data_IF_939651147229
#
_entry.id   IF_939651147229
#
_cell.length_a   1.000
_cell.length_b   1.000
_cell.length_c   1.000
_cell.angle_alpha   90.00
_cell.angle_beta   90.00
_cell.angle_gamma   90.00
#
_symmetry.space_group_name_H-M   'P 1'
#
loop_
_entity.id
_entity.type
_entity.pdbx_description
1 polymer ?
#
# COMPACT_ATOMS: atom_id res chain seq x y z
N UNK A 1 -5.05 -56.72 -41.94
CA UNK A 1 -5.88 -56.04 -42.51
C UNK A 1 -6.00 -54.34 -41.65
N UNK A 2 -5.75 -53.10 -42.18
CA UNK A 2 -5.58 -52.51 -41.15
C UNK A 2 -7.13 -51.31 -41.30
N UNK A 3 -7.17 -50.56 -40.53
CA UNK A 3 -7.99 -49.84 -40.33
C UNK A 3 -7.77 -49.00 -39.25
N UNK A 4 -7.15 -47.99 -39.42
CA UNK A 4 -7.13 -46.50 -39.55
C UNK A 4 -7.69 -45.71 -38.46
N UNK A 5 -6.81 -44.55 -37.71
CA UNK A 5 -7.21 -43.37 -36.68
C UNK A 5 -8.45 -42.52 -37.58
N UNK A 6 -8.84 -42.21 -37.65
CA UNK A 6 -9.75 -40.46 -37.40
C UNK A 6 -9.91 -40.10 -36.41
N UNK A 7 -9.09 -38.85 -36.32
CA UNK A 7 -8.82 -37.16 -35.58
C UNK A 7 -10.11 -36.61 -35.96
N UNK A 8 -10.93 -35.95 -35.15
CA UNK A 8 -11.59 -34.91 -35.27
C UNK A 8 -11.15 -33.97 -34.20
N UNK A 9 -10.37 -32.96 -34.68
CA UNK A 9 -10.31 -31.93 -34.43
C UNK A 9 -12.00 -30.94 -33.53
N UNK A 10 -11.13 -29.73 -33.03
CA UNK A 10 -12.77 -28.93 -32.65
C UNK A 10 -12.92 -28.56 -31.20
N UNK A 11 -11.60 -27.60 -31.29
CA UNK A 11 -12.15 -26.07 -30.92
C UNK A 11 -12.07 -25.69 -29.15
N UNK A 12 -11.05 -25.86 -28.86
CA UNK A 12 -10.76 -24.56 -27.68
C UNK A 12 -11.22 -23.48 -27.58
N UNK A 13 -12.17 -23.68 -27.25
CA UNK A 13 -12.32 -21.80 -26.90
C UNK A 13 -11.42 -21.56 -25.28
N UNK A 14 -11.06 -20.66 -25.41
CA UNK A 14 -10.19 -20.11 -24.30
C UNK A 14 -10.79 -19.40 -23.17
N UNK A 15 -10.51 -20.28 -22.26
CA UNK A 15 -11.78 -19.15 -21.01
C UNK A 15 -9.99 -18.82 -20.64
N UNK A 16 -9.67 -17.66 -20.81
CA UNK A 16 -9.07 -16.86 -20.53
C UNK A 16 -8.71 -16.06 -19.33
N UNK A 17 -10.04 -16.35 -18.34
CA UNK A 17 -10.37 -16.17 -16.79
C UNK A 17 -9.86 -17.04 -16.05
N UNK A 18 -9.81 -17.77 -16.14
CA UNK A 18 -9.90 -19.34 -15.25
C UNK A 18 -8.58 -19.60 -14.54
N UNK A 19 -7.87 -18.96 -15.28
CA UNK A 19 -5.87 -18.84 -14.42
C UNK A 19 -5.38 -17.74 -13.60
N UNK A 20 -6.48 -16.54 -13.64
CA UNK A 20 -5.95 -15.40 -12.92
C UNK A 20 -6.39 -15.46 -11.44
N UNK A 21 -6.94 -16.05 -11.06
CA UNK A 21 -7.37 -16.31 -9.06
C UNK A 21 -7.56 -17.26 -9.01
N UNK A 22 -7.19 -18.63 -9.10
CA UNK A 22 -6.77 -19.62 -8.51
C UNK A 22 -5.53 -19.73 -7.60
N UNK A 23 -4.97 -18.89 -6.56
CA UNK A 23 -4.21 -18.15 -6.15
C UNK A 23 -4.13 -18.34 -4.37
N UNK A 24 -5.54 -19.21 -4.36
CA UNK A 24 -5.85 -19.36 -3.03
C UNK A 24 -5.04 -20.87 -2.25
N UNK A 25 -3.99 -21.21 -3.17
CA UNK A 25 -3.20 -22.69 -2.69
C UNK A 25 -4.48 -24.07 -3.33
N UNK A 26 -5.03 -23.71 -4.37
CA UNK A 26 -5.68 -24.66 -5.12
C UNK A 26 -4.88 -25.10 -5.82
N UNK A 27 -4.59 -26.71 -6.04
CA UNK A 27 -3.77 -26.84 -6.83
C UNK A 27 -4.76 -28.47 -7.42
N UNK A 28 -5.77 -28.55 -7.17
CA UNK A 28 -6.51 -29.33 -7.60
C UNK A 28 -7.74 -28.81 -8.48
N UNK A 29 -8.81 -29.84 -9.61
CA UNK A 29 -9.87 -29.14 -10.13
C UNK A 29 -11.21 -28.47 -9.28
N UNK A 30 -11.22 -29.95 -8.27
CA UNK A 30 -12.42 -29.61 -7.40
C UNK A 30 -11.92 -28.37 -6.20
N UNK A 31 -10.78 -28.41 -5.93
CA UNK A 31 -9.79 -27.42 -5.02
C UNK A 31 -10.64 -25.76 -5.70
N UNK A 32 -9.89 -25.23 -7.31
CA UNK A 32 -10.34 -24.56 -7.98
C UNK A 32 -12.16 -24.10 -8.24
N UNK A 33 -12.73 -25.63 -8.13
CA UNK A 33 -14.37 -25.39 -8.56
C UNK A 33 -14.65 -24.75 -7.14
N UNK A 34 -14.45 -25.22 -5.57
CA UNK A 34 -14.66 -24.67 -4.67
C UNK A 34 -14.06 -23.15 -4.23
N UNK A 35 -12.95 -23.22 -4.77
CA UNK A 35 -12.40 -21.53 -4.85
C UNK A 35 -13.09 -20.30 -5.59
N UNK A 36 -13.73 -20.58 -6.89
CA UNK A 36 -15.02 -20.00 -7.86
C UNK A 36 -15.96 -19.81 -7.03
N UNK A 37 -16.66 -21.01 -6.75
CA UNK A 37 -17.79 -20.82 -6.41
C UNK A 37 -17.66 -19.95 -4.89
N UNK A 38 -16.75 -20.30 -3.95
CA UNK A 38 -16.58 -19.09 -3.15
C UNK A 38 -16.41 -17.56 -3.37
N UNK A 39 -15.99 -17.24 -4.68
CA UNK A 39 -15.79 -15.87 -5.02
C UNK A 39 -16.69 -15.44 -5.75
N UNK A 40 -17.86 -16.14 -6.49
CA UNK A 40 -18.90 -16.06 -6.76
C UNK A 40 -19.86 -15.18 -5.81
N UNK A 41 -19.75 -16.13 -4.78
CA UNK A 41 -21.05 -15.63 -3.84
C UNK A 41 -20.47 -14.18 -3.03
N UNK A 42 -19.36 -14.12 -3.00
CA UNK A 42 -18.53 -12.91 -2.23
C UNK A 42 -18.68 -12.16 -3.57
N UNK A 43 -18.69 -11.93 -5.08
CA UNK A 43 -19.20 -11.13 -6.07
C UNK A 43 -20.48 -10.63 -5.98
N UNK A 44 -21.72 -11.55 -5.65
CA UNK A 44 -23.01 -11.30 -5.40
C UNK A 44 -23.66 -10.02 -4.13
N UNK A 45 -22.34 -10.46 -3.37
CA UNK A 45 -22.49 -9.05 -2.06
C UNK A 45 -21.48 -7.96 -2.19
N UNK A 46 -20.57 -8.09 -2.78
CA UNK A 46 -20.28 -7.16 -3.01
C UNK A 46 -19.36 -6.14 -4.64
N UNK A 47 -19.82 -5.05 -4.96
CA UNK A 47 -19.58 -4.72 -6.83
C UNK A 47 -18.44 -5.00 -7.12
N UNK A 48 -18.02 -4.89 -7.98
CA UNK A 48 -16.94 -5.67 -8.78
C UNK A 48 -15.94 -3.86 -9.63
N UNK A 49 -16.49 -2.66 -9.44
CA UNK A 49 -16.40 -1.98 -10.38
C UNK A 49 -14.50 -1.31 -10.18
N UNK A 50 -14.78 -0.79 -8.71
CA UNK A 50 -13.38 -0.50 -8.64
C UNK A 50 -12.07 -1.20 -7.64
N UNK A 51 -11.18 -1.18 -7.98
CA UNK A 51 -10.21 -1.35 -6.90
C UNK A 51 -10.53 -1.37 -6.04
N UNK A 52 -11.01 -0.03 -4.90
CA UNK A 52 -11.58 -0.97 -3.45
C UNK A 52 -12.05 -1.53 -3.47
N UNK A 53 -13.39 -1.76 -4.62
CA UNK A 53 -13.97 -3.14 -4.58
C UNK A 53 -13.62 -4.41 -4.32
N UNK A 54 -12.55 -4.78 -5.00
CA UNK A 54 -12.19 -6.17 -4.64
C UNK A 54 -11.22 -6.43 -3.79
N UNK A 55 -11.09 -5.21 -2.63
CA UNK A 55 -10.54 -5.24 -1.53
C UNK A 55 -11.48 -5.12 -0.44
N UNK A 56 -12.83 -4.57 -1.01
CA UNK A 56 -13.78 -4.96 0.14
C UNK A 56 -13.92 -6.62 -0.01
N UNK A 57 -14.38 -6.82 -1.42
CA UNK A 57 -14.28 -8.40 -1.53
C UNK A 57 -13.63 -9.67 -1.59
N UNK A 58 -12.05 -9.19 -0.96
CA UNK A 58 -11.17 -9.58 -0.67
C UNK A 58 -11.31 -9.25 1.18
N UNK A 59 -11.94 -8.41 1.62
CA UNK A 59 -12.15 -8.73 3.22
C UNK A 59 -13.03 -9.64 3.48
N UNK A 60 -14.01 -9.85 2.96
CA UNK A 60 -15.70 -10.72 3.04
C UNK A 60 -14.66 -12.47 2.68
N UNK A 61 -14.51 -12.31 2.32
CA UNK A 61 -13.95 -13.96 1.68
C UNK A 61 -12.81 -14.10 2.55
N UNK A 62 -11.61 -13.25 3.29
CA UNK A 62 -10.79 -13.70 4.11
C UNK A 62 -11.21 -13.64 5.54
N UNK A 63 -12.58 -13.22 5.47
CA UNK A 63 -12.94 -13.29 7.38
C UNK A 63 -14.47 -13.98 7.06
N UNK A 64 -14.99 -14.48 6.03
CA UNK A 64 -16.47 -15.28 6.01
C UNK A 64 -17.27 -14.43 6.44
N UNK A 65 -17.10 -12.72 6.59
CA UNK A 65 -18.08 -12.21 6.66
C UNK A 65 -18.47 -10.90 6.28
N UNK A 66 -19.57 -10.89 5.34
CA UNK A 66 -20.33 -10.04 4.31
C UNK A 66 -20.62 -8.32 5.27
N UNK A 67 -20.22 -8.32 6.44
CA UNK A 67 -20.35 -7.05 7.01
C UNK A 67 -19.05 -5.98 6.68
N UNK A 68 -17.79 -6.84 6.02
CA UNK A 68 -16.35 -6.33 6.03
C UNK A 68 -16.69 -5.46 5.26
N UNK A 69 -17.35 -5.81 3.94
CA UNK A 69 -17.43 -4.33 2.94
C UNK A 69 -17.97 -3.36 3.19
N UNK A 70 -18.31 -3.23 4.41
CA UNK A 70 -18.95 -2.32 5.47
C UNK A 70 -17.79 -1.41 6.14
N UNK A 71 -17.22 -2.20 6.46
CA UNK A 71 -16.32 -1.69 7.57
C UNK A 71 -14.51 -1.09 6.74
N UNK A 72 -13.86 -1.55 5.79
CA UNK A 72 -12.92 -1.12 5.21
C UNK A 72 -12.94 0.13 4.97
N UNK A 73 -11.99 0.80 5.17
CA UNK A 73 -11.82 2.23 5.00
C UNK A 73 -10.24 2.56 4.17
N UNK A 74 -10.37 3.31 3.61
CA UNK A 74 -8.86 3.55 2.28
C UNK A 74 -8.69 5.43 2.82
N UNK A 75 -7.39 5.58 2.67
CA UNK A 75 -6.31 6.64 2.85
C UNK A 75 -6.43 7.37 1.19
N UNK A 76 -5.88 8.24 0.64
CA UNK A 76 -5.17 9.13 -0.22
C UNK A 76 -5.91 9.36 -0.95
N UNK A 77 -5.67 9.82 -2.27
CA UNK A 77 -6.60 10.84 -3.20
C UNK A 77 -8.08 10.06 -3.62
N UNK A 78 -7.91 8.48 -3.89
CA UNK A 78 -9.38 8.27 -3.60
C UNK A 78 -9.24 6.95 -3.39
N UNK A 79 -10.51 6.49 -3.02
CA UNK A 79 -10.61 4.76 -2.53
C UNK A 79 -9.85 3.76 -3.08
N UNK A 80 -9.37 3.96 -4.38
CA UNK A 80 -8.60 3.16 -5.07
C UNK A 80 -7.11 3.01 -4.91
N UNK A 81 -6.80 4.54 -4.15
CA UNK A 81 -5.04 4.54 -4.36
C UNK A 81 -4.29 3.78 -3.19
N UNK A 82 -4.75 3.27 -2.32
CA UNK A 82 -3.69 2.49 -1.69
C UNK A 82 -3.60 1.17 -2.40
N UNK A 83 -4.59 1.11 -3.22
CA UNK A 83 -4.65 -0.64 -4.02
C UNK A 83 -3.30 0.16 -5.17
N UNK A 84 -3.59 0.77 -5.76
CA UNK A 84 -2.54 1.32 -6.98
C UNK A 84 -1.35 0.82 -6.32
N UNK A 85 -1.06 2.22 -5.37
CA UNK A 85 0.36 2.77 -4.47
C UNK A 85 0.85 1.17 -4.21
N UNK A 86 0.55 0.32 -3.26
CA UNK A 86 0.82 -1.55 -2.82
C UNK A 86 1.18 -2.10 -3.85
N UNK A 87 0.48 -2.44 -5.39
CA UNK A 87 0.70 -2.83 -6.30
C UNK A 87 2.19 -1.81 -6.91
N UNK A 88 2.32 -0.70 -7.00
CA UNK A 88 3.21 -0.29 -7.74
C UNK A 88 4.70 -0.28 -6.72
N UNK A 89 4.68 -0.53 -5.16
CA UNK A 89 5.56 -1.10 -4.28
C UNK A 89 5.56 -2.55 -4.84
N UNK A 90 4.92 -3.49 -4.59
CA UNK A 90 4.82 -4.63 -5.47
C UNK A 90 5.58 -4.73 -6.56
N UNK A 91 5.33 -4.10 -7.36
CA UNK A 91 5.88 -4.03 -8.92
C UNK A 91 7.79 -3.87 -9.06
N UNK A 92 7.63 -3.09 -7.83
CA UNK A 92 8.79 -2.27 -7.50
C UNK A 92 10.10 -3.21 -6.35
N UNK A 93 9.43 -4.38 -6.15
CA UNK A 93 10.07 -5.12 -5.35
C UNK A 93 10.21 -4.76 -3.79
N UNK A 94 9.69 -3.76 -3.24
CA UNK A 94 9.55 -3.43 -1.96
C UNK A 94 9.03 -4.03 -1.32
N UNK A 95 10.32 -4.23 -0.06
CA UNK A 95 9.78 -5.02 1.46
C UNK A 95 8.58 -4.95 1.62
N UNK A 96 8.53 -6.08 2.35
CA UNK A 96 6.85 -6.03 2.87
C UNK A 96 7.11 -6.43 4.61
N UNK A 97 6.91 -5.77 5.27
CA UNK A 97 6.86 -5.98 6.62
C UNK A 97 5.94 -5.92 7.07
N UNK A 98 6.46 -6.93 8.12
CA UNK A 98 4.47 -7.77 8.60
C UNK A 98 4.88 -7.62 10.24
N UNK A 99 3.74 -6.82 11.32
CA UNK A 99 3.58 -6.82 12.58
C UNK A 99 4.32 -8.15 13.26
N UNK A 100 3.89 -9.41 12.93
CA UNK A 100 4.05 -10.65 13.36
C UNK A 100 4.36 -11.93 12.54
N UNK A 101 4.87 -12.87 13.15
CA UNK A 101 4.58 -14.13 12.35
C UNK A 101 3.75 -14.65 11.11
N UNK A 102 2.44 -14.29 12.23
CA UNK A 102 1.27 -15.54 11.55
C UNK A 102 0.78 -14.23 10.04
N UNK A 103 0.93 -13.07 10.29
CA UNK A 103 0.54 -12.23 9.19
C UNK A 103 1.73 -12.39 7.93
N UNK A 104 3.22 -12.62 7.83
CA UNK A 104 4.09 -13.10 7.48
C UNK A 104 3.98 -14.37 6.72
N UNK A 105 3.54 -15.55 7.40
CA UNK A 105 2.56 -17.00 7.02
C UNK A 105 2.08 -17.05 6.00
N UNK A 106 0.85 -15.96 5.95
CA UNK A 106 -0.11 -16.12 5.20
C UNK A 106 -0.68 -15.26 3.91
N UNK A 107 0.97 -14.55 3.41
CA UNK A 107 0.90 -13.54 2.37
C UNK A 107 2.08 -14.73 1.45
N UNK A 108 1.50 -14.81 0.07
CA UNK A 108 1.90 -15.91 -0.76
C UNK A 108 3.24 -15.20 -1.22
N UNK A 109 3.67 -16.60 -1.33
CA UNK A 109 5.17 -16.46 -1.93
C UNK A 109 5.41 -16.25 -3.45
N UNK A 110 4.23 -16.44 -4.08
CA UNK A 110 3.32 -16.29 -6.15
C UNK A 110 3.47 -14.88 -6.30
N UNK A 111 3.84 -14.36 -7.66
CA UNK A 111 3.13 -13.42 -8.50
C UNK A 111 4.28 -12.35 -7.65
N UNK A 112 5.27 -12.44 -6.57
CA UNK A 112 6.14 -11.03 -6.17
C UNK A 112 7.60 -11.67 -6.37
N UNK A 113 8.40 -10.84 -5.65
CA UNK A 113 9.83 -11.07 -5.58
C UNK A 113 10.37 -9.92 -4.15
N UNK A 114 9.28 -9.51 -3.41
CA UNK A 114 9.38 -8.69 -2.64
C UNK A 114 9.64 -9.33 -1.03
N UNK A 115 10.99 -8.89 -0.46
CA UNK A 115 11.53 -9.23 0.48
C UNK A 115 10.38 -9.16 1.51
N UNK A 116 9.63 -10.50 2.66
CA UNK A 116 9.02 -10.41 3.35
C UNK A 116 9.63 -10.61 4.87
N UNK A 117 9.48 -9.91 5.36
CA UNK A 117 10.00 -9.91 7.02
C UNK A 117 8.75 -9.65 8.24
N UNK A 118 9.68 -9.79 9.41
CA UNK A 118 8.31 -9.54 10.40
C UNK A 118 9.37 -8.37 11.36
N UNK A 119 8.44 -7.88 12.14
CA UNK A 119 9.08 -6.61 13.13
C UNK A 119 9.20 -7.37 14.31
N UNK A 120 8.45 -8.58 14.63
CA UNK A 120 8.59 -8.64 15.88
C UNK A 120 9.97 -10.22 15.75
N UNK A 121 10.86 -9.79 17.20
CA UNK A 121 12.03 -10.12 17.53
C UNK A 121 13.54 -9.41 17.36
N UNK A 122 12.66 -7.95 16.55
CA UNK A 122 13.66 -6.62 16.52
C UNK A 122 13.18 -5.98 18.28
N UNK A 123 14.10 -5.09 18.72
CA UNK A 123 13.93 -4.16 19.57
C UNK A 123 14.11 -4.62 20.97
N UNK A 124 14.26 -5.93 21.02
CA UNK A 124 13.89 -6.71 22.65
C UNK A 124 14.21 -5.55 23.60
N UNK A 125 15.53 -5.22 24.04
CA UNK A 125 16.50 -4.31 24.76
C UNK A 125 15.34 -2.72 24.70
N UNK A 126 14.94 -2.16 23.87
CA UNK A 126 13.53 -0.92 23.87
C UNK A 126 12.71 -1.49 24.64
N UNK A 127 12.04 -2.20 24.77
CA UNK A 127 11.03 -3.27 25.32
C UNK A 127 10.91 -3.26 26.23
N UNK A 128 12.46 -3.97 27.03
CA UNK A 128 12.46 -3.52 28.25
C UNK A 128 13.08 -2.72 29.10
N UNK A 129 13.55 -1.36 28.33
CA UNK A 129 13.99 -0.80 28.81
C UNK A 129 12.75 0.43 29.04
N UNK A 130 11.95 0.64 27.93
CA UNK A 130 10.62 1.66 28.30
C UNK A 130 9.78 0.95 28.81
N UNK A 131 9.40 -0.32 29.06
CA UNK A 131 8.33 -1.06 29.45
C UNK A 131 7.08 -1.01 28.30
N UNK A 132 7.36 -1.02 26.83
CA UNK A 132 6.61 -0.82 25.72
C UNK A 132 6.08 -2.54 25.74
N UNK A 133 5.08 -3.01 24.62
CA UNK A 133 5.20 -3.79 24.61
C UNK A 133 6.08 -4.28 22.96
N UNK A 134 6.56 -5.38 23.13
CA UNK A 134 7.43 -5.94 21.92
C UNK A 134 6.97 -5.34 20.46
N UNK A 135 5.88 -5.78 20.42
CA UNK A 135 5.60 -5.41 18.84
C UNK A 135 5.55 -3.58 18.63
N UNK A 136 5.30 -3.02 19.87
CA UNK A 136 5.49 -1.39 19.24
C UNK A 136 7.22 -1.05 19.31
N UNK A 137 7.81 -1.74 20.14
CA UNK A 137 9.28 -1.68 20.43
C UNK A 137 9.82 -2.27 19.01
N UNK A 138 9.61 -3.60 18.37
CA UNK A 138 10.03 -4.02 16.75
C UNK A 138 9.86 -3.07 15.71
N UNK A 139 8.74 -2.40 16.19
CA UNK A 139 7.75 -1.39 14.89
C UNK A 139 9.30 0.02 15.19
N UNK A 140 9.55 0.85 16.19
CA UNK A 140 10.45 1.62 16.65
C UNK A 140 11.88 1.32 15.53
N UNK A 141 12.39 0.31 16.43
CA UNK A 141 13.36 -0.38 15.98
C UNK A 141 13.48 -0.57 14.74
N UNK A 142 12.59 -0.81 14.06
CA UNK A 142 12.83 -1.19 12.76
C UNK A 142 12.93 -0.11 12.25
N UNK A 143 11.63 1.14 12.58
CA UNK A 143 11.64 2.29 11.70
C UNK A 143 12.78 3.44 11.80
N UNK A 144 13.84 2.90 12.90
CA UNK A 144 15.30 3.61 13.45
C UNK A 144 16.30 2.99 12.22
N UNK A 145 15.82 2.15 11.50
CA UNK A 145 16.70 1.64 10.61
C UNK A 145 16.58 1.73 9.08
N UNK A 146 15.19 2.82 9.09
CA UNK A 146 14.90 3.06 7.92
C UNK A 146 14.41 2.14 6.84
N UNK A 147 13.76 0.99 7.53
CA UNK A 147 12.65 -0.11 7.04
C UNK A 147 11.45 0.09 6.26
N UNK A 148 10.97 0.84 6.70
CA UNK A 148 9.23 1.29 6.31
C UNK A 148 9.68 2.61 5.30
N UNK A 149 10.28 3.50 5.08
CA UNK A 149 10.26 4.19 4.21
C UNK A 149 10.41 2.87 2.82
N UNK A 150 9.35 3.51 1.82
CA UNK A 150 8.92 2.65 0.80
C UNK A 150 8.83 1.15 1.02
N UNK A 151 7.94 1.07 1.69
CA UNK A 151 7.55 -0.63 2.31
C UNK A 151 6.68 -0.31 2.38
N UNK A 152 5.93 -2.12 1.92
CA UNK A 152 4.52 -2.21 2.66
C UNK A 152 4.78 -2.49 3.75
N UNK A 153 3.90 -1.72 5.03
CA UNK A 153 3.86 -2.06 6.20
C UNK A 153 2.11 -2.78 6.39
N UNK A 154 2.51 -4.03 6.98
CA UNK A 154 1.54 -4.59 7.26
C UNK A 154 1.25 -4.94 8.83
N UNK A 155 0.08 -4.71 9.49
CA UNK A 155 -0.19 -4.94 10.71
C UNK A 155 -1.67 -5.44 11.02
N UNK A 156 -1.23 -6.75 11.34
CA UNK A 156 -2.18 -7.81 11.35
C UNK A 156 -2.98 -8.42 12.99
N UNK A 157 -2.07 -7.64 13.85
CA UNK A 157 -2.26 -8.46 15.51
C UNK A 157 -2.01 -7.48 16.53
N UNK A 158 -0.87 -6.49 16.46
CA UNK A 158 -0.92 -5.85 17.51
C UNK A 158 -1.65 -4.35 17.42
N UNK A 159 -2.65 -3.74 18.13
CA UNK A 159 -2.98 -2.19 18.18
C UNK A 159 -1.93 -1.30 18.22
N UNK A 160 -0.76 -1.90 19.30
CA UNK A 160 0.59 -0.93 19.64
C UNK A 160 1.34 -0.76 18.54
N UNK A 161 1.27 -1.69 17.58
CA UNK A 161 2.26 -1.97 16.46
C UNK A 161 1.35 -1.09 15.98
N UNK A 162 0.84 -0.42 15.36
CA UNK A 162 -0.51 0.38 14.64
C UNK A 162 -0.13 1.53 14.88
N UNK A 163 -0.02 1.94 16.74
CA UNK A 163 0.11 3.40 17.60
C UNK A 163 1.91 3.37 17.11
N UNK A 164 2.47 2.62 17.13
CA UNK A 164 3.95 2.59 16.53
C UNK A 164 4.22 3.36 15.48
N UNK A 165 3.83 2.96 14.09
CA UNK A 165 3.91 2.63 13.49
C UNK A 165 3.35 4.33 12.64
N UNK A 166 1.92 4.62 13.46
CA UNK A 166 1.46 5.64 13.20
C UNK A 166 2.41 7.25 13.69
N UNK A 167 3.07 7.00 15.04
CA UNK A 167 4.21 7.61 15.53
C UNK A 167 5.43 8.31 14.26
N UNK A 168 5.79 6.50 13.75
CA UNK A 168 6.67 7.23 13.24
C UNK A 168 6.60 7.42 11.51
N UNK A 169 5.29 7.35 11.05
CA UNK A 169 4.86 8.68 10.01
C UNK A 169 4.53 10.24 10.76
N UNK A 170 3.87 10.18 11.29
CA UNK A 170 4.09 11.32 11.91
C UNK A 170 5.63 12.24 12.12
N UNK A 171 6.15 11.48 12.34
CA UNK A 171 7.89 11.89 12.93
C UNK A 171 8.52 12.07 11.26
N UNK A 172 7.69 11.27 10.37
CA UNK A 172 8.45 11.59 8.56
C UNK A 172 8.92 10.43 7.95
N UNK A 173 8.65 9.43 8.73
CA UNK A 173 8.47 7.99 7.78
C UNK A 173 7.68 7.73 6.74
N UNK A 174 7.72 7.34 5.41
CA UNK A 174 6.65 7.17 4.60
C UNK A 174 6.49 5.85 3.72
N UNK A 175 6.05 5.08 4.33
CA UNK A 175 5.70 4.01 4.13
C UNK A 175 5.21 3.93 2.49
N UNK A 176 5.08 3.07 1.52
CA UNK A 176 4.81 3.26 -0.06
C UNK A 176 3.19 3.27 0.34
N UNK A 177 2.79 2.42 1.05
CA UNK A 177 1.10 1.43 1.43
C UNK A 177 1.18 0.98 3.16
N UNK A 178 -0.30 1.16 3.30
CA UNK A 178 -0.06 0.25 4.88
C UNK A 178 -1.18 -0.63 4.72
N UNK A 179 -0.82 -1.47 5.41
CA UNK A 179 -2.52 -2.65 5.37
C UNK A 179 -2.92 -2.64 6.90
N UNK A 180 -3.65 -1.98 7.30
CA UNK A 180 -3.58 -2.18 9.22
C UNK A 180 -5.00 -2.51 9.69
N UNK A 181 -4.98 -4.18 9.96
CA UNK A 181 -5.97 -4.56 10.60
C UNK A 181 -5.97 -5.36 12.08
N UNK A 182 -5.39 -5.11 12.97
CA UNK A 182 -5.05 -5.51 14.32
C UNK A 182 -6.27 -5.74 15.03
N UNK A 183 -6.78 -6.76 15.48
CA UNK A 183 -7.69 -7.25 15.75
C UNK A 183 -7.81 -7.08 17.32
N UNK A 184 -8.83 -6.93 18.17
CA UNK A 184 -8.97 -6.44 19.62
C UNK A 184 -9.74 -5.72 20.24
N UNK A 185 -10.23 -6.19 21.67
CA UNK A 185 -11.10 -5.61 22.31
C UNK A 185 -10.73 -4.04 22.70
N UNK A 186 -8.97 -3.95 23.30
CA UNK A 186 -8.65 -2.96 24.04
C UNK A 186 -7.78 -2.37 22.48
N UNK A 187 -7.93 -0.92 23.11
CA UNK A 187 -7.24 -0.29 21.62
C UNK A 187 -6.76 -0.37 20.38
N UNK A 188 -7.94 -1.61 19.27
CA UNK A 188 -7.59 -1.82 18.25
C UNK A 188 -8.70 -0.89 17.32
N UNK A 189 -9.62 -0.23 17.51
CA UNK A 189 -10.27 0.93 17.12
C UNK A 189 -9.64 1.68 16.90
N UNK A 190 -9.14 2.65 18.45
CA UNK A 190 -8.38 3.96 18.37
C UNK A 190 -7.46 4.07 18.12
N UNK A 191 -6.21 2.59 17.65
CA UNK A 191 -4.77 2.57 16.63
C UNK A 191 -5.60 2.52 15.74
N UNK A 192 -6.30 1.95 14.93
CA UNK A 192 -6.56 2.09 13.54
C UNK A 192 -7.12 3.55 12.97
N UNK A 193 -8.03 3.83 14.10
CA UNK A 193 -8.71 5.54 13.69
C UNK A 193 -7.25 6.36 13.92
N UNK A 194 -6.52 6.10 14.70
CA UNK A 194 -5.33 6.78 14.62
C UNK A 194 -4.27 6.67 13.59
N UNK A 195 -4.22 5.24 13.07
CA UNK A 195 -3.10 5.30 12.03
C UNK A 195 -3.70 6.13 10.90
N UNK A 196 -4.84 5.70 10.30
CA UNK A 196 -5.42 6.11 9.16
C UNK A 196 -5.79 8.06 9.61
N UNK A 197 -5.82 8.46 10.43
CA UNK A 197 -5.65 10.20 10.31
C UNK A 197 -4.35 10.11 10.03
N UNK A 198 -2.81 10.24 10.87
CA UNK A 198 -2.00 10.18 10.64
C UNK A 198 -1.52 9.59 9.20
N UNK A 199 -2.19 8.92 8.44
CA UNK A 199 -1.83 8.54 6.90
C UNK A 199 -2.02 9.57 6.22
N UNK A 200 -3.41 9.92 6.41
CA UNK A 200 -3.94 10.59 5.50
C UNK A 200 -3.34 12.11 5.37
N UNK A 201 -3.18 12.25 6.79
CA UNK A 201 -2.59 13.82 7.08
C UNK A 201 -1.43 14.19 6.36
N UNK A 202 -0.53 12.64 6.49
CA UNK A 202 0.68 12.52 5.71
C UNK A 202 1.11 12.13 4.62
N UNK A 203 -0.23 12.11 3.87
CA UNK A 203 0.07 11.41 2.14
C UNK A 203 0.76 9.87 1.97
N UNK A 204 0.24 9.46 3.25
CA UNK A 204 0.35 7.86 3.05
C UNK A 204 -0.72 7.02 2.84
N UNK A 205 -0.74 6.00 1.88
CA UNK A 205 -2.14 5.43 1.27
C UNK A 205 -2.06 4.37 2.84
N UNK A 206 -3.40 4.27 2.99
CA UNK A 206 -3.52 2.83 3.47
C UNK A 206 -4.98 2.51 3.67
N UNK A 207 -4.62 1.12 3.62
CA UNK A 207 -6.24 0.22 4.09
C UNK A 207 -6.16 -0.70 5.53
N UNK A 208 -7.55 0.10 6.55
CA UNK A 208 -7.80 -0.25 7.68
C UNK A 208 -9.02 -0.59 7.64
N UNK A 209 -9.85 -1.22 9.07
CA UNK A 209 -10.99 -0.89 9.14
C UNK A 209 -11.72 -0.22 10.95
N UNK A 210 -13.00 -0.48 10.55
CA UNK A 210 -13.95 -0.01 11.61
C UNK A 210 -14.20 -1.25 12.50
N UNK A 211 -14.20 -0.66 13.93
CA UNK A 211 -14.49 -1.14 15.11
C UNK A 211 -13.41 -2.42 15.69
N UNK A 212 -14.29 -3.39 15.99
CA UNK A 212 -12.86 -4.78 16.80
C UNK A 212 -12.64 -5.72 15.92
N UNK A 213 -12.85 -6.21 15.25
CA UNK A 213 -12.65 -7.47 14.33
C UNK A 213 -11.68 -6.73 13.18
N UNK A 214 -10.76 -8.05 13.13
CA UNK A 214 -9.57 -7.63 11.92
C UNK A 214 -9.19 -9.06 11.86
N UNK A 215 -7.56 -8.71 12.42
CA UNK A 215 -6.85 -10.10 12.68
C UNK A 215 -5.70 -10.31 11.47
N UNK A 216 -4.93 -11.17 11.62
CA UNK A 216 -3.67 -11.57 10.97
C UNK A 216 -4.06 -11.98 9.29
N UNK A 217 -5.58 -12.93 9.58
CA UNK A 217 -5.79 -13.10 8.32
C UNK A 217 -6.24 -12.50 7.20
N UNK A 218 -7.21 -11.42 7.59
CA UNK A 218 -7.45 -10.19 6.82
C UNK A 218 -6.56 -9.55 6.18
N UNK A 219 -5.42 -9.09 7.68
CA UNK A 219 -4.07 -8.50 6.87
C UNK A 219 -3.33 -9.18 5.54
N UNK A 220 -3.17 -10.50 6.23
CA UNK A 220 -2.59 -10.83 4.49
C UNK A 220 -3.19 -10.95 3.55
N UNK A 221 -4.85 -11.05 3.73
CA UNK A 221 -5.70 -11.62 2.66
C UNK A 221 -5.53 -9.96 1.94
N UNK A 222 -5.89 -8.90 2.59
CA UNK A 222 -5.52 -7.61 1.72
C UNK A 222 -4.47 -7.22 0.97
N UNK A 223 -2.65 -8.08 1.97
CA UNK A 223 -1.81 -7.92 1.27
C UNK A 223 -1.82 -8.77 0.01
N UNK A 224 -2.14 -10.02 0.32
CA UNK A 224 -2.16 -10.82 -1.75
C UNK A 224 -2.86 -10.09 -2.63
N UNK A 225 -4.08 -9.65 -1.99
CA UNK A 225 -4.33 -8.57 -3.27
C UNK A 225 -3.84 -7.52 -3.84
N UNK A 226 -2.75 -6.99 -2.99
CA UNK A 226 -2.28 -5.94 -3.75
C UNK A 226 -0.84 -6.44 -4.35
N UNK A 227 -0.73 -8.04 -4.22
CA UNK A 227 0.03 -8.69 -5.37
C UNK A 227 -1.08 -8.95 -6.22
N UNK A 228 -1.98 -9.51 -6.81
CA UNK A 228 -2.79 -9.37 -7.16
C UNK A 228 -3.00 -8.85 -8.45
N UNK A 229 -3.40 -7.46 -7.76
CA UNK A 229 -3.43 -5.75 -8.50
C UNK A 229 -2.29 -5.60 -8.92
N UNK A 230 -1.05 -6.47 -8.71
CA UNK A 230 0.07 -5.90 -9.18
C UNK A 230 0.59 -6.73 -10.74
N UNK A 231 -0.07 -7.90 -10.66
CA UNK A 231 0.17 -9.29 -11.50
C UNK A 231 -0.71 -8.30 -12.62
N UNK A 232 -2.11 -8.18 -12.56
CA UNK A 232 -2.75 -7.83 -13.57
C UNK A 232 -2.18 -6.38 -14.19
N UNK A 233 -1.87 -5.55 -13.23
CA UNK A 233 -1.21 -4.32 -13.74
C UNK A 233 0.26 -5.07 -14.91
N UNK A 234 0.98 -5.47 -14.21
CA UNK A 234 1.73 -6.32 -15.28
C UNK A 234 1.44 -6.53 -16.51
N UNK A 235 0.32 -7.68 -16.77
CA UNK A 235 -0.09 -7.91 -18.13
C UNK A 235 -1.05 -7.30 -18.64
N UNK A 236 -0.98 -5.67 -18.31
CA UNK A 236 -1.98 -4.33 -18.86
C UNK A 236 -3.07 -4.43 -18.19
N UNK A 237 -3.89 -5.61 -17.49
CA UNK A 237 -5.69 -5.31 -17.64
C UNK A 237 -5.99 -4.40 -16.32
N UNK A 238 -4.66 -3.70 -15.67
CA UNK A 238 -5.04 -2.60 -14.56
C UNK A 238 -4.25 -1.43 -14.45
N UNK A 239 -5.11 0.00 -14.89
CA UNK A 239 -3.67 0.62 -14.55
C UNK A 239 -3.10 1.05 -13.08
N UNK A 240 -2.15 1.40 -12.40
CA UNK A 240 -1.64 1.76 -11.30
C UNK A 240 -0.40 2.77 -11.10
N UNK A 241 -0.76 3.82 -12.67
CA UNK A 241 -0.20 4.95 -12.64
C UNK A 241 -0.49 5.83 -11.79
N UNK A 242 0.55 7.03 -11.50
CA UNK A 242 0.15 7.92 -10.49
C UNK A 242 -0.86 8.50 -11.53
N UNK A 243 -1.76 9.57 -11.19
CA UNK A 243 -2.48 10.65 -11.77
C UNK A 243 -1.74 11.43 -11.93
N UNK A 244 -1.32 11.50 -12.82
CA UNK A 244 -0.38 12.73 -12.77
C UNK A 244 -1.16 14.25 -12.59
N UNK A 245 -0.76 14.83 -11.19
CA UNK A 245 -1.13 16.48 -11.32
C UNK A 245 -1.21 17.02 -12.91
N UNK A 246 -2.11 17.27 -13.69
CA UNK A 246 -2.04 18.35 -15.10
C UNK A 246 -1.21 19.56 -14.24
N UNK A 247 0.08 19.63 -14.52
CA UNK A 247 0.48 21.00 -14.21
C UNK A 247 -0.11 21.93 -15.77
N UNK A 248 -1.17 22.95 -15.18
CA UNK A 248 -1.57 23.96 -15.87
C UNK A 248 -0.67 24.99 -16.71
N UNK A 249 -0.26 24.29 -18.53
CA UNK A 249 0.55 25.40 -18.59
C UNK A 249 0.54 27.30 -18.12
N UNK A 250 0.84 27.82 -17.35
CA UNK A 250 0.90 29.05 -17.08
C UNK A 250 1.78 29.50 -17.93
N UNK A 251 1.53 29.63 -19.19
CA UNK A 251 2.28 30.37 -20.48
C UNK A 251 2.79 31.86 -19.43
N UNK A 252 3.91 31.55 -18.94
CA UNK A 252 4.83 33.16 -18.45
C UNK A 252 5.72 33.38 -19.61
N UNK A 253 5.32 34.45 -20.29
CA UNK A 253 6.22 34.95 -21.21
C UNK A 253 7.41 35.80 -20.75
N UNK A 254 8.63 35.16 -20.74
CA UNK A 254 9.87 35.90 -20.58
C UNK A 254 10.21 37.18 -21.15
N UNK A 255 11.18 37.93 -20.04
CA UNK A 255 10.85 39.18 -20.72
C UNK A 255 12.37 39.52 -21.70
N UNK A 256 12.20 40.20 -22.54
CA UNK A 256 13.49 40.23 -23.46
C UNK A 256 14.52 41.16 -23.35
N UNK A 257 15.88 40.33 -22.75
CA UNK A 257 17.18 41.29 -22.73
C UNK A 257 17.42 42.33 -23.40
N UNK A 258 17.37 42.89 -23.79
CA UNK A 258 17.24 43.96 -24.65
C UNK A 258 17.56 45.56 -24.74
N UNK A 259 18.30 45.80 -23.49
CA UNK A 259 18.62 47.12 -23.08
C UNK A 259 20.12 47.21 -22.30
N UNK A 260 20.99 47.05 -22.08
CA UNK A 260 22.42 47.28 -22.31
C UNK A 260 23.39 47.34 -23.15
N UNK A 261 23.56 48.84 -23.72
CA UNK A 261 24.78 49.28 -24.21
C UNK A 261 24.70 50.98 -23.85
N UNK A 262 25.36 51.78 -24.22
CA UNK A 262 25.86 53.04 -24.16
C UNK A 262 25.49 54.22 -22.80
N UNK A 263 26.01 54.71 -22.33
CA UNK A 263 27.63 54.90 -22.37
C UNK A 263 28.53 55.64 -21.47
N UNK A 264 29.41 55.41 -21.38
CA UNK A 264 30.54 56.04 -20.25
C UNK A 264 30.69 57.18 -20.70
N UNK A 265 30.89 58.21 -19.59
CA UNK A 265 32.29 59.06 -18.90
C UNK A 265 32.00 59.86 -17.48
N UNK A 266 33.35 60.09 -16.90
CA UNK A 266 33.82 60.94 -15.72
C UNK A 266 33.88 62.34 -15.59
N UNK A 267 33.40 62.71 -14.63
CA UNK A 267 34.33 63.95 -14.16
C UNK A 267 33.84 64.36 -12.53
N UNK A 268 33.62 63.86 -11.61
CA UNK A 268 34.83 65.10 -10.83
C UNK A 268 34.16 66.26 -9.89
N UNK A 269 33.86 66.77 -9.35
CA UNK A 269 34.35 67.72 -8.22
C UNK A 269 33.87 67.72 -7.10
N UNK A 270 34.78 67.67 -5.54
CA UNK A 270 34.79 68.21 -4.45
C UNK A 270 34.11 68.23 -3.40
N UNK A 271 34.14 68.19 -1.98
CA UNK A 271 34.17 68.81 -0.64
C UNK A 271 33.21 67.99 0.21
N UNK A 272 34.21 66.85 0.74
CA UNK A 272 34.33 67.51 2.43
C UNK A 272 33.49 68.63 3.52
N UNK A 273 32.81 68.06 4.56
CA UNK A 273 33.37 67.82 5.36
C UNK A 273 32.72 67.31 6.52
N UNK A 274 32.76 66.51 8.07
CA UNK A 274 32.38 65.67 8.40
C UNK A 274 31.37 65.92 9.61
N UNK A 275 30.31 65.77 10.40
CA UNK A 275 30.64 65.74 11.36
C UNK A 275 29.90 64.58 12.45
N UNK A 276 30.97 64.21 13.65
CA UNK A 276 30.51 62.99 14.76
C UNK A 276 29.02 63.75 15.36
N UNK A 277 28.44 62.50 15.98
CA UNK A 277 27.61 62.91 16.93
C UNK A 277 26.61 61.45 17.46
N UNK A 278 27.46 60.83 18.51
CA UNK A 278 26.36 59.74 19.33
C UNK A 278 25.64 58.29 19.30
#
# INVERSE_FOLDING_TARGET
MTTEETATDGGAAADDGVEAYADLGATTENAMEIAETSMDRVHELVPQETLADRFRAKAVHATGDPEFQHLVRFTGADESEPARAGARAVLAEAPIVTDITMVKSGITGRGHSCEVRKAIGNGAELAAETGMTRTAASVLELDRQGVYDGAIAVVGNAPTAALALADCIEDGTRPAAVVATPVGFVKAADSRKRLREVADEHGVPAITNVGRRGGSGLAAGLTNELVHVASDAREGAVSVATASRSSGESGGEAPDERQRREASDPRDDRAADPEDGQ
#
